data_IF_585826126737
#
_entry.id   IF_585826126737
#
_cell.length_a   1.000
_cell.length_b   1.000
_cell.length_c   1.000
_cell.angle_alpha   90.00
_cell.angle_beta   90.00
_cell.angle_gamma   90.00
#
_symmetry.space_group_name_H-M   'P 1'
#
loop_
_entity.id
_entity.type
_entity.pdbx_description
1 polymer ?
#
# COMPACT_ATOMS: atom_id res chain seq x y z
N UNK A 1 7.48 -26.90 -24.54
CA UNK A 1 7.63 -25.44 -24.16
C UNK A 1 6.58 -25.09 -23.65
N UNK A 2 6.01 -25.85 -22.66
CA UNK A 2 4.03 -25.59 -22.10
C UNK A 2 4.19 -25.01 -20.83
N UNK A 3 5.20 -24.39 -20.26
CA UNK A 3 4.62 -24.43 -18.89
C UNK A 3 5.38 -22.91 -18.11
N UNK A 4 6.61 -22.07 -19.20
CA UNK A 4 7.41 -20.47 -18.70
C UNK A 4 6.11 -19.92 -19.77
N UNK A 5 5.81 -20.44 -21.12
CA UNK A 5 4.67 -19.16 -21.49
C UNK A 5 3.46 -19.23 -20.76
N UNK A 6 2.72 -20.56 -19.93
CA UNK A 6 1.55 -20.61 -19.07
C UNK A 6 1.62 -19.43 -17.61
N UNK A 7 2.51 -19.93 -17.48
CA UNK A 7 3.26 -18.49 -16.15
C UNK A 7 3.16 -17.40 -16.59
N UNK A 8 3.85 -16.91 -17.16
CA UNK A 8 4.05 -15.41 -18.04
C UNK A 8 2.57 -14.87 -17.88
N UNK A 9 1.65 -15.78 -18.98
CA UNK A 9 0.23 -14.69 -18.78
C UNK A 9 -0.46 -15.30 -17.39
N UNK A 10 -0.44 -16.38 -16.83
CA UNK A 10 -0.86 -16.25 -15.13
C UNK A 10 -0.50 -15.02 -14.25
N UNK A 11 0.51 -14.26 -14.53
CA UNK A 11 1.34 -13.49 -13.86
C UNK A 11 0.90 -11.70 -14.54
N UNK A 12 0.98 -11.73 -15.76
CA UNK A 12 0.34 -10.54 -16.32
C UNK A 12 -1.42 -10.25 -16.39
N UNK A 13 -1.99 -11.54 -16.12
CA UNK A 13 -3.53 -11.21 -16.94
C UNK A 13 -4.13 -11.03 -15.31
N UNK A 14 -3.80 -11.33 -14.25
CA UNK A 14 -4.36 -11.70 -13.04
C UNK A 14 -4.06 -10.40 -12.07
N UNK A 15 -5.13 -10.20 -11.44
CA UNK A 15 -4.86 -9.16 -10.15
C UNK A 15 -4.52 -9.49 -8.72
N UNK A 16 -3.37 -9.14 -8.43
CA UNK A 16 -2.87 -9.78 -6.71
C UNK A 16 -3.43 -9.06 -5.67
N UNK A 17 -4.14 -9.75 -4.93
CA UNK A 17 -4.78 -8.74 -3.96
C UNK A 17 -4.15 -9.17 -2.27
N UNK A 18 -3.60 -8.50 -2.17
CA UNK A 18 -3.29 -8.38 -0.27
C UNK A 18 -3.32 -7.62 0.75
N UNK A 19 -3.61 -8.50 1.85
CA UNK A 19 -4.75 -7.76 2.82
C UNK A 19 -3.78 -7.96 4.00
N UNK A 20 -3.75 -6.84 4.98
CA UNK A 20 -3.23 -6.53 6.53
C UNK A 20 -4.78 -7.20 7.47
N UNK A 21 -5.84 -7.50 7.11
CA UNK A 21 -7.21 -7.42 7.75
C UNK A 21 -7.44 -8.55 8.47
N UNK A 22 -6.34 -9.57 8.66
CA UNK A 22 -6.42 -11.20 9.39
C UNK A 22 -5.11 -11.61 10.09
N UNK A 23 -4.26 -10.93 9.49
CA UNK A 23 -2.97 -11.52 9.98
C UNK A 23 -2.28 -10.76 11.46
N UNK A 24 -1.77 -11.67 12.55
CA UNK A 24 -1.28 -10.76 13.73
C UNK A 24 0.19 -9.88 12.79
N UNK A 25 0.59 -10.00 11.47
CA UNK A 25 1.67 -9.40 10.73
C UNK A 25 1.31 -8.83 9.42
N UNK A 26 2.29 -7.65 8.81
CA UNK A 26 1.80 -6.86 7.76
C UNK A 26 2.14 -8.05 6.43
N UNK A 27 0.92 -8.73 5.74
CA UNK A 27 0.80 -9.38 4.92
C UNK A 27 2.45 -9.01 3.76
N UNK A 28 2.80 -7.85 3.71
CA UNK A 28 3.91 -7.40 3.38
C UNK A 28 5.05 -7.65 3.13
N UNK A 29 5.69 -7.81 4.11
CA UNK A 29 6.63 -8.83 4.56
C UNK A 29 6.99 -10.31 4.20
N UNK A 30 5.86 -10.92 3.59
CA UNK A 30 5.41 -11.96 2.94
C UNK A 30 5.85 -12.00 1.47
N UNK A 31 5.62 -11.00 0.63
CA UNK A 31 5.40 -11.08 -0.60
C UNK A 31 6.67 -11.12 -1.50
N UNK A 32 7.94 -11.11 -0.73
CA UNK A 32 9.09 -12.07 -1.28
C UNK A 32 8.92 -13.57 -1.19
N UNK A 33 8.27 -13.91 0.33
CA UNK A 33 7.85 -15.18 0.42
C UNK A 33 7.29 -15.85 -0.63
N UNK A 34 6.18 -15.37 -0.71
CA UNK A 34 4.97 -15.94 -1.54
C UNK A 34 5.57 -15.81 -3.16
N UNK A 35 6.36 -14.82 -3.47
CA UNK A 35 6.35 -14.44 -5.04
C UNK A 35 7.90 -14.30 -5.26
N UNK A 36 8.78 -15.42 -5.76
CA UNK A 36 9.83 -15.19 -5.95
C UNK A 36 10.35 -14.61 -6.82
N UNK A 37 11.42 -13.62 -6.56
CA UNK A 37 12.05 -12.39 -7.28
C UNK A 37 12.13 -12.16 -8.62
N UNK A 38 12.26 -13.68 -9.25
CA UNK A 38 12.16 -13.50 -10.80
C UNK A 38 10.82 -13.18 -11.39
N UNK A 39 9.77 -13.67 -10.20
CA UNK A 39 7.86 -13.58 -10.68
C UNK A 39 7.79 -12.29 -10.23
N UNK A 40 8.08 -11.27 -9.35
CA UNK A 40 7.71 -10.20 -9.02
C UNK A 40 7.57 -8.96 -10.23
N UNK A 41 8.84 -9.39 -11.71
CA UNK A 41 8.93 -8.76 -12.16
C UNK A 41 7.71 -8.73 -13.19
N UNK A 42 7.11 -9.97 -13.05
CA UNK A 42 5.82 -10.43 -14.19
C UNK A 42 4.52 -9.46 -13.70
N UNK A 43 4.59 -9.13 -12.69
CA UNK A 43 3.09 -8.73 -11.92
C UNK A 43 2.97 -7.54 -12.21
N UNK A 44 1.94 -7.13 -13.24
CA UNK A 44 1.27 -6.25 -13.61
C UNK A 44 0.34 -4.98 -12.94
N UNK A 45 -0.45 -5.99 -11.92
CA UNK A 45 -1.66 -5.18 -11.32
C UNK A 45 -1.65 -6.04 -9.75
N UNK A 46 -1.25 -4.80 -8.95
CA UNK A 46 -0.92 -5.18 -7.44
C UNK A 46 -2.39 -4.40 -7.03
N UNK A 47 -3.53 -4.70 -5.79
CA UNK A 47 -4.07 -4.30 -4.98
C UNK A 47 -3.64 -4.62 -3.89
N UNK A 48 -3.19 -3.71 -2.93
CA UNK A 48 -3.11 -4.03 -1.48
C UNK A 48 -4.22 -3.21 -0.48
N UNK A 49 -4.44 -3.59 0.36
CA UNK A 49 -5.43 -3.28 1.38
C UNK A 49 -4.89 -3.39 2.73
N UNK A 50 -4.37 -1.81 3.27
CA UNK A 50 -3.46 -2.10 4.30
C UNK A 50 -3.96 -1.45 5.82
N UNK A 51 -3.80 -1.93 6.74
CA UNK A 51 -4.24 -1.78 8.09
C UNK A 51 -3.30 -0.12 8.82
N UNK A 52 -3.24 0.96 9.16
CA UNK A 52 -2.64 1.33 9.92
C UNK A 52 -2.47 1.20 11.42
N UNK A 53 -3.64 0.98 12.13
CA UNK A 53 -3.94 1.28 13.27
C UNK A 53 -3.69 0.33 14.39
N UNK A 54 -3.82 -1.04 13.72
CA UNK A 54 -3.44 -2.33 14.87
C UNK A 54 -1.91 -2.56 14.98
N UNK A 55 -1.13 -2.19 14.58
CA UNK A 55 -0.10 -2.64 14.59
C UNK A 55 1.20 -1.42 14.66
N UNK A 56 0.52 -0.19 15.15
CA UNK A 56 0.88 1.36 15.28
C UNK A 56 1.67 1.43 13.96
N UNK A 57 1.36 1.59 12.56
CA UNK A 57 2.12 1.70 12.10
C UNK A 57 1.39 3.27 11.28
N UNK A 58 0.35 4.27 12.05
CA UNK A 58 -0.04 5.28 11.87
C UNK A 58 1.06 6.30 12.43
N UNK A 59 1.95 6.04 13.65
CA UNK A 59 2.61 6.84 14.09
C UNK A 59 4.42 7.25 13.79
N UNK A 60 4.21 7.48 12.54
CA UNK A 60 5.81 7.43 11.90
C UNK A 60 6.98 7.70 13.05
N UNK A 61 6.84 8.27 13.96
CA UNK A 61 8.02 8.96 14.77
C UNK A 61 7.90 7.72 15.82
N UNK A 62 6.60 7.24 16.24
CA UNK A 62 6.39 6.33 17.58
C UNK A 62 6.42 4.96 17.20
N UNK A 63 6.17 4.77 15.60
CA UNK A 63 6.50 3.57 15.44
C UNK A 63 7.62 2.33 15.80
N UNK A 64 7.26 1.28 15.95
CA UNK A 64 8.12 0.35 16.86
C UNK A 64 9.81 0.14 15.61
N UNK A 65 10.62 -0.04 16.13
CA UNK A 65 11.20 -0.15 15.03
C UNK A 65 11.46 -1.53 14.14
N UNK A 66 11.20 -2.55 14.49
CA UNK A 66 10.55 -3.37 13.15
C UNK A 66 9.40 -3.34 12.55
N UNK A 67 8.65 -2.60 13.11
CA UNK A 67 7.18 -2.23 12.00
C UNK A 67 7.15 -1.05 11.13
N UNK A 68 8.54 -0.22 11.80
CA UNK A 68 9.40 0.86 10.76
C UNK A 68 9.98 0.21 9.81
N UNK A 69 11.13 -0.43 10.31
CA UNK A 69 11.85 -1.56 8.68
C UNK A 69 10.61 -2.29 7.75
N UNK A 70 9.92 -2.90 8.65
CA UNK A 70 8.68 -3.26 7.79
C UNK A 70 7.87 -2.83 6.50
N UNK A 71 7.83 -1.73 7.03
CA UNK A 71 6.72 -0.30 6.14
C UNK A 71 7.52 -0.01 4.92
N UNK A 72 8.94 0.62 5.51
CA UNK A 72 9.46 0.67 4.25
C UNK A 72 10.12 -0.07 3.51
N UNK A 73 10.55 -1.37 4.18
CA UNK A 73 10.84 -2.62 3.32
C UNK A 73 9.62 -2.69 1.83
N UNK A 74 8.42 -3.06 2.63
CA UNK A 74 7.48 -2.95 1.93
C UNK A 74 7.57 -2.21 0.26
N UNK A 75 7.94 -0.97 1.07
CA UNK A 75 7.97 0.69 -0.17
C UNK A 75 8.77 -0.26 -1.04
N UNK A 76 10.07 -0.74 -0.57
CA UNK A 76 11.39 -0.54 -1.33
C UNK A 76 11.09 -1.92 -2.10
N UNK A 77 10.30 -2.78 -2.00
CA UNK A 77 9.36 -3.86 -2.56
C UNK A 77 9.28 -3.41 -4.18
N UNK A 78 8.00 -2.46 -3.47
CA UNK A 78 7.48 -2.40 -4.53
C UNK A 78 7.75 -1.12 -5.23
N UNK A 79 9.09 -0.66 -5.02
CA UNK A 79 9.52 0.39 -5.85
C UNK A 79 10.53 -0.06 -7.39
N UNK A 80 10.80 -1.70 -6.73
CA UNK A 80 11.17 -2.66 -7.60
C UNK A 80 10.63 -3.17 -8.67
N UNK A 81 9.48 -3.36 -8.10
CA UNK A 81 8.59 -4.05 -9.71
C UNK A 81 8.49 -3.08 -10.81
N UNK A 82 9.74 -3.75 -11.78
CA UNK A 82 9.78 -2.43 -12.53
C UNK A 82 8.44 -3.00 -13.83
N UNK A 83 7.61 -4.18 -13.82
CA UNK A 83 6.74 -4.80 -14.51
C UNK A 83 5.87 -4.03 -14.00
N UNK A 84 5.44 -3.73 -12.60
CA UNK A 84 3.87 -3.11 -12.43
C UNK A 84 3.45 -1.97 -13.25
N UNK A 85 2.47 -2.14 -13.68
CA UNK A 85 1.80 -1.41 -14.32
C UNK A 85 0.28 -0.32 -13.44
N UNK A 86 -0.62 -1.36 -12.79
CA UNK A 86 -1.76 -0.68 -12.00
C UNK A 86 -0.89 -0.97 -10.99
N UNK A 87 -1.53 -0.02 -9.58
CA UNK A 87 -0.94 -0.13 -8.03
C UNK A 87 -2.02 0.18 -7.81
N UNK A 88 -2.84 -0.43 -6.92
CA UNK A 88 -4.30 0.10 -6.19
C UNK A 88 -3.81 0.11 -4.41
N UNK A 89 -3.88 0.70 -3.77
CA UNK A 89 -3.72 0.67 -2.19
C UNK A 89 -4.81 1.13 -1.32
N UNK A 90 -5.28 0.48 -0.78
CA UNK A 90 -6.15 1.43 0.29
C UNK A 90 -5.67 1.23 1.52
N UNK A 91 -5.42 2.25 2.62
CA UNK A 91 -5.28 2.53 3.52
C UNK A 91 -6.52 2.59 4.50
N UNK A 92 -6.45 2.18 5.45
CA UNK A 92 -7.44 2.32 6.29
C UNK A 92 -6.91 2.13 7.92
N UNK A 93 -7.84 2.53 8.61
CA UNK A 93 -8.06 2.20 10.12
C UNK A 93 -8.84 1.16 10.55
N UNK A 94 -8.31 0.14 11.65
CA UNK A 94 -9.55 -0.85 11.73
C UNK A 94 -10.18 -0.31 13.11
N UNK A 95 -8.94 0.32 13.99
CA UNK A 95 -9.98 0.59 15.13
C UNK A 95 -10.39 1.70 14.99
N UNK A 96 -11.58 2.00 15.92
CA UNK A 96 -12.39 3.31 16.27
C UNK A 96 -12.07 4.32 17.06
N UNK A 97 -10.68 3.68 17.71
CA UNK A 97 -9.94 4.35 19.17
C UNK A 97 -9.68 5.90 18.36
N UNK A 98 -9.64 6.05 17.06
CA UNK A 98 -8.80 7.71 16.42
C UNK A 98 -9.88 8.31 15.52
N UNK A 99 -10.91 8.02 15.97
CA UNK A 99 -12.06 8.64 14.33
C UNK A 99 -12.38 9.67 14.55
N UNK A 100 -12.31 10.47 16.30
CA UNK A 100 -12.26 12.05 16.32
C UNK A 100 -11.34 12.89 16.36
N UNK A 101 -9.79 12.02 15.47
CA UNK A 101 -8.33 12.55 15.38
C UNK A 101 -7.66 12.28 14.35
N UNK A 102 -8.68 11.40 13.42
CA UNK A 102 -8.39 11.35 11.90
C UNK A 102 -7.68 12.31 10.91
N UNK A 103 -8.14 13.62 11.36
CA UNK A 103 -7.64 14.94 10.75
C UNK A 103 -6.01 15.42 11.05
N UNK A 104 -6.50 15.63 12.37
CA UNK A 104 -4.91 15.93 13.19
C UNK A 104 -4.04 14.63 13.10
N UNK A 105 -4.22 13.24 12.83
CA UNK A 105 -3.47 12.78 12.93
C UNK A 105 -2.38 12.56 11.56
N UNK A 106 -3.13 12.70 10.49
CA UNK A 106 -2.91 12.59 9.29
C UNK A 106 -2.02 13.92 9.02
N UNK A 107 -2.77 15.08 9.19
CA UNK A 107 -1.85 15.93 8.72
C UNK A 107 -0.47 15.86 9.62
N UNK A 108 -0.09 14.95 11.13
CA UNK A 108 1.02 15.14 11.29
C UNK A 108 1.83 14.06 10.72
N UNK A 109 1.33 13.14 10.09
CA UNK A 109 2.17 11.93 9.85
C UNK A 109 2.08 11.37 8.04
N UNK A 110 1.49 12.07 7.66
CA UNK A 110 1.31 11.63 6.31
C UNK A 110 2.19 12.07 5.28
N UNK A 111 2.88 13.13 5.40
CA UNK A 111 4.44 13.03 4.86
C UNK A 111 5.40 12.24 4.95
N UNK A 112 5.94 11.94 6.68
CA UNK A 112 6.51 10.56 6.45
C UNK A 112 6.20 9.51 6.47
N UNK A 113 4.93 8.91 6.84
CA UNK A 113 4.54 7.70 6.39
C UNK A 113 4.51 7.74 4.40
N UNK A 114 4.42 8.32 3.95
CA UNK A 114 3.95 8.64 2.28
C UNK A 114 5.07 8.99 1.71
N UNK A 115 6.42 9.45 2.12
CA UNK A 115 7.48 9.64 1.94
C UNK A 115 8.24 8.47 0.60
N UNK A 116 8.15 7.40 0.93
CA UNK A 116 8.52 6.12 0.19
C UNK A 116 7.62 6.33 -1.55
N UNK A 117 6.50 6.36 -1.42
CA UNK A 117 6.01 6.72 -2.85
C UNK A 117 6.23 7.34 -3.76
N UNK A 118 7.12 8.35 -3.86
CA UNK A 118 8.03 9.60 -4.19
C UNK A 118 9.06 8.00 -4.94
N UNK A 119 9.31 7.24 -4.74
CA UNK A 119 10.17 6.38 -5.07
C UNK A 119 10.04 5.52 -6.15
N UNK A 120 8.24 5.10 -5.75
CA UNK A 120 7.65 4.30 -6.47
C UNK A 120 7.08 5.12 -7.90
N UNK A 121 7.54 4.75 -8.88
CA UNK A 121 7.54 5.29 -10.51
C UNK A 121 7.38 4.23 -11.34
N UNK A 122 7.62 3.09 -11.45
CA UNK A 122 6.96 2.51 -12.50
C UNK A 122 5.31 2.01 -12.84
N UNK A 123 4.65 1.73 -11.82
CA UNK A 123 2.87 1.95 -12.34
C UNK A 123 2.75 3.55 -13.43
N UNK A 124 1.64 2.76 -14.21
CA UNK A 124 0.79 4.48 -15.04
C UNK A 124 0.13 4.47 -14.41
N UNK A 125 -0.79 3.64 -13.76
CA UNK A 125 -2.06 3.55 -12.76
C UNK A 125 -1.81 3.60 -11.57
N UNK A 126 -1.75 4.48 -10.70
CA UNK A 126 -0.90 4.80 -8.94
C UNK A 126 -2.13 5.33 -8.55
N UNK A 127 -3.04 4.64 -8.06
CA UNK A 127 -3.87 5.64 -6.33
C UNK A 127 -3.73 4.84 -5.37
N UNK A 128 -3.74 5.88 -4.42
CA UNK A 128 -3.48 5.53 -3.07
C UNK A 128 -5.09 5.93 -2.17
N UNK A 129 -5.63 5.07 -1.88
CA UNK A 129 -7.00 5.39 -1.64
C UNK A 129 -6.19 5.95 0.41
N UNK A 130 -6.79 6.72 0.50
CA UNK A 130 -7.01 7.45 2.03
C UNK A 130 -8.30 7.01 3.08
N UNK A 131 -7.39 6.62 4.39
CA UNK A 131 -8.51 6.43 5.41
C UNK A 131 -9.42 6.78 6.07
N UNK A 132 -9.50 7.95 5.34
CA UNK A 132 -10.55 8.79 6.06
C UNK A 132 -10.99 9.67 5.27
N UNK A 133 -12.60 10.38 5.24
CA UNK A 133 -12.80 11.52 4.18
C UNK A 133 -11.71 13.03 4.88
N UNK A 134 -11.39 13.27 5.95
CA UNK A 134 -10.56 14.19 6.14
C UNK A 134 -9.27 14.46 5.68
N UNK A 135 -8.94 13.10 5.20
CA UNK A 135 -7.46 12.97 5.69
C UNK A 135 -7.13 14.08 3.69
N UNK A 136 -5.86 15.17 3.92
CA UNK A 136 -5.66 15.32 2.95
C UNK A 136 -5.17 15.07 2.10
N UNK A 137 -5.62 15.56 0.81
CA UNK A 137 -4.92 14.66 -0.57
C UNK A 137 -3.81 15.60 -1.10
N UNK A 138 -2.93 16.56 -0.64
CA UNK A 138 -2.32 17.59 -0.58
C UNK A 138 -0.94 16.80 -0.34
N UNK A 139 -0.69 16.13 -0.79
CA UNK A 139 0.92 15.52 -0.33
C UNK A 139 1.47 15.04 -1.37
N UNK A 140 3.06 15.92 -1.47
CA UNK A 140 4.28 15.77 -2.52
C UNK A 140 4.51 14.17 -3.34
N UNK A 141 3.68 13.59 -4.05
CA UNK A 141 4.15 12.56 -4.98
C UNK A 141 5.62 12.82 -5.47
N UNK A 142 6.53 13.77 -5.41
CA UNK A 142 7.57 13.46 -6.27
C UNK A 142 7.39 13.22 -8.07
N UNK A 143 8.32 12.68 -8.13
CA UNK A 143 8.05 11.55 -9.81
C UNK A 143 7.15 10.72 -10.00
N UNK A 144 6.52 10.35 -8.88
CA UNK A 144 5.60 9.23 -8.88
C UNK A 144 4.28 9.45 -9.90
N UNK A 145 3.57 8.49 -10.05
CA UNK A 145 2.08 9.16 -10.81
C UNK A 145 1.00 8.22 -9.78
N UNK A 146 1.50 8.59 -8.54
CA UNK A 146 0.78 8.49 -7.74
C UNK A 146 -0.69 9.48 -7.39
N UNK A 147 -2.00 8.90 -7.80
CA UNK A 147 -2.98 9.66 -7.07
C UNK A 147 -3.57 9.45 -5.83
N UNK A 148 -3.71 10.52 -5.11
CA UNK A 148 -4.60 10.20 -3.32
C UNK A 148 -5.85 9.99 -4.02
N UNK A 149 -6.78 9.94 -3.05
CA UNK A 149 -8.49 9.62 -3.40
C UNK A 149 -8.47 9.31 -2.11
N UNK A 150 -10.12 10.21 -1.94
CA UNK A 150 -10.57 9.87 -0.48
C UNK A 150 -11.45 8.68 -0.34
N UNK A 151 -11.34 7.79 0.56
CA UNK A 151 -12.82 6.88 0.38
C UNK A 151 -13.97 7.21 -0.08
N UNK A 152 -14.55 6.44 -0.82
CA UNK A 152 -15.89 6.62 -0.93
C UNK A 152 -16.83 6.57 0.37
N UNK A 153 -17.45 7.94 0.29
CA UNK A 153 -18.38 7.72 1.17
C UNK A 153 -19.02 6.43 1.77
N UNK A 154 -18.66 6.00 3.13
CA UNK A 154 -19.73 5.09 2.83
C UNK A 154 -20.78 5.25 3.29
N UNK A 155 -22.14 4.50 3.01
CA UNK A 155 -23.20 4.48 3.17
C UNK A 155 -23.28 3.90 4.77
N UNK A 156 -22.77 4.10 5.49
CA UNK A 156 -22.92 3.15 7.03
C UNK A 156 -23.64 4.29 7.68
N UNK A 157 -25.07 4.28 7.11
CA UNK A 157 -26.56 4.75 8.10
C UNK A 157 -26.97 3.21 8.20
N UNK A 158 -26.52 2.36 8.96
CA UNK A 158 -27.43 1.30 9.38
C UNK A 158 -26.85 0.50 10.70
#
# INVERSE_FOLDING_TARGET
TSYSEAIEYLYNSNDFFISTDVEDYPTTGYLPYFIQPQRMTQITNLRIDWDLDRHQFFQAALMPSPHREEWYRTWDVLRRMAGLRKLHIRLYFFLDLWQQCYADFWKQNSEELLEPVKAVTAPKDFIVVLPDWRCSTDIDVGQSNCIFELPAASDDSS
#
